data_IF_048782600491
#
_entry.id   IF_048782600491
#
_cell.length_a   1.000
_cell.length_b   1.000
_cell.length_c   1.000
_cell.angle_alpha   90.00
_cell.angle_beta   90.00
_cell.angle_gamma   90.00
#
_symmetry.space_group_name_H-M   'P 1'
#
loop_
_entity.id
_entity.type
_entity.pdbx_description
1 polymer ?
#
# COMPACT_ATOMS: atom_id res chain seq x y z
N UNK A 1 -41.51 -27.67 9.50
CA UNK A 1 -40.89 -27.22 8.07
C UNK A 1 -40.12 -25.53 9.30
N UNK A 2 -39.78 -25.72 10.22
CA UNK A 2 -38.82 -24.69 10.85
C UNK A 2 -36.75 -24.95 10.59
N UNK A 3 -36.28 -26.34 10.30
CA UNK A 3 -34.90 -26.33 10.23
C UNK A 3 -34.57 -25.56 8.78
N UNK A 4 -35.50 -25.03 7.95
CA UNK A 4 -35.04 -24.48 6.68
C UNK A 4 -35.33 -22.73 6.57
N UNK A 5 -35.42 -22.59 7.98
CA UNK A 5 -35.08 -20.91 8.41
C UNK A 5 -33.54 -20.55 8.90
N UNK A 6 -33.06 -21.34 9.74
CA UNK A 6 -31.77 -21.27 10.51
C UNK A 6 -30.56 -21.68 9.71
N UNK A 7 -30.74 -22.21 8.37
CA UNK A 7 -29.75 -22.39 7.56
C UNK A 7 -29.39 -20.78 6.69
N UNK A 8 -30.56 -20.39 6.23
CA UNK A 8 -30.08 -19.06 5.81
C UNK A 8 -30.18 -17.86 6.25
N UNK A 9 -29.95 -17.64 7.99
CA UNK A 9 -28.96 -17.08 8.05
C UNK A 9 -27.14 -17.05 8.38
N UNK A 10 -27.20 -17.83 8.19
CA UNK A 10 -25.91 -18.26 8.16
C UNK A 10 -25.15 -18.30 7.04
N UNK A 11 -26.19 -18.01 6.05
CA UNK A 11 -25.34 -18.32 4.42
C UNK A 11 -25.50 -16.66 3.91
N UNK A 12 -25.55 -15.29 4.44
CA UNK A 12 -25.60 -14.04 4.60
C UNK A 12 -24.35 -13.52 5.56
N UNK A 13 -24.01 -14.39 5.89
CA UNK A 13 -23.08 -13.69 6.83
C UNK A 13 -21.33 -13.86 6.29
N UNK A 14 -21.05 -14.37 5.12
CA UNK A 14 -20.19 -14.54 4.34
C UNK A 14 -20.42 -13.35 3.13
N UNK A 15 -20.96 -12.46 3.64
CA UNK A 15 -20.92 -10.86 2.42
C UNK A 15 -19.11 -10.34 2.73
N UNK A 16 -18.42 -10.81 2.28
CA UNK A 16 -17.08 -10.28 1.63
C UNK A 16 -16.66 -8.92 2.48
N UNK A 17 -15.91 -9.63 3.54
CA UNK A 17 -14.75 -8.56 3.80
C UNK A 17 -14.16 -8.74 3.22
N UNK A 18 -14.50 -7.85 1.82
CA UNK A 18 -13.91 -6.89 1.14
C UNK A 18 -12.92 -6.18 2.00
N UNK A 19 -11.96 -6.36 2.94
CA UNK A 19 -11.26 -5.54 3.62
C UNK A 19 -10.53 -4.69 2.60
N UNK A 20 -10.91 -3.41 2.81
CA UNK A 20 -10.63 -2.38 1.61
C UNK A 20 -9.38 -1.63 2.15
N UNK A 21 -7.93 -2.44 2.10
CA UNK A 21 -6.71 -1.81 2.33
C UNK A 21 -6.80 -0.98 1.15
N UNK A 22 -6.08 0.27 1.50
CA UNK A 22 -6.08 1.10 0.62
C UNK A 22 -4.61 1.36 0.03
N UNK A 23 -4.87 0.26 -0.92
CA UNK A 23 -3.57 0.41 -2.16
C UNK A 23 -3.63 1.86 -3.07
N UNK A 24 -2.72 3.07 -2.68
CA UNK A 24 -2.04 4.03 -2.81
C UNK A 24 -0.98 3.77 -4.35
N UNK A 25 -1.49 3.50 -5.30
CA UNK A 25 -0.83 2.72 -6.81
C UNK A 25 -0.28 4.22 -7.04
N UNK A 26 -0.43 5.68 -6.88
CA UNK A 26 -0.04 7.09 -7.13
C UNK A 26 0.74 7.08 -6.25
N UNK A 27 1.31 6.94 -4.96
CA UNK A 27 2.16 7.59 -4.35
C UNK A 27 3.40 7.85 -4.57
N UNK A 28 3.70 9.32 -3.83
CA UNK A 28 4.98 10.08 -4.12
C UNK A 28 5.69 10.11 -2.78
N UNK A 29 6.07 9.78 -2.42
CA UNK A 29 7.31 9.71 -1.40
C UNK A 29 8.13 11.02 -1.19
N UNK A 30 7.65 11.63 -0.27
CA UNK A 30 8.44 13.02 0.16
C UNK A 30 9.66 13.55 1.01
N UNK A 31 9.43 12.54 1.69
CA UNK A 31 10.36 12.28 3.33
C UNK A 31 9.94 11.01 3.82
N UNK A 32 11.10 10.92 4.48
CA UNK A 32 11.14 9.79 5.35
C UNK A 32 12.13 10.10 6.23
N UNK A 33 11.03 10.14 7.72
CA UNK A 33 11.68 10.26 9.24
C UNK A 33 11.81 9.03 9.95
N UNK A 34 13.03 8.37 10.63
CA UNK A 34 12.83 7.25 11.35
C UNK A 34 11.98 6.18 10.52
N UNK A 35 10.68 5.87 11.13
CA UNK A 35 10.15 4.90 11.24
C UNK A 35 8.44 5.54 10.35
N UNK A 36 8.22 6.91 10.25
CA UNK A 36 7.54 7.62 9.49
C UNK A 36 7.42 7.71 7.46
N UNK A 37 6.82 7.88 7.13
CA UNK A 37 6.56 8.01 5.63
C UNK A 37 6.25 8.90 5.56
N UNK A 38 5.97 10.27 4.39
CA UNK A 38 5.45 11.21 4.28
C UNK A 38 4.70 10.99 2.84
N UNK A 39 4.07 11.10 2.89
CA UNK A 39 4.01 10.84 1.36
C UNK A 39 2.58 11.55 0.58
N UNK A 40 2.29 12.07 -0.38
CA UNK A 40 1.28 12.79 -1.11
C UNK A 40 0.71 11.21 -2.31
N UNK A 41 -0.87 11.16 -2.67
CA UNK A 41 -1.04 10.20 -3.50
C UNK A 41 -1.61 11.77 -4.88
N UNK A 42 -1.88 10.98 -6.10
CA UNK A 42 -2.37 11.94 -7.22
C UNK A 42 -3.01 11.24 -7.59
N UNK A 43 -4.23 12.33 -7.61
CA UNK A 43 -5.74 11.85 -7.88
C UNK A 43 -5.91 12.07 -9.17
N UNK A 44 -7.12 11.03 -9.53
CA UNK A 44 -7.47 10.81 -11.08
C UNK A 44 -7.75 12.47 -11.89
N UNK A 45 -7.03 13.21 -12.66
CA UNK A 45 -6.81 14.37 -13.12
C UNK A 45 -5.39 14.72 -12.73
N UNK A 46 -4.61 14.22 -12.15
CA UNK A 46 -3.03 14.61 -11.99
C UNK A 46 -3.19 15.65 -10.44
N UNK A 47 -4.27 15.82 -9.75
CA UNK A 47 -4.03 16.83 -9.00
C UNK A 47 -3.57 15.75 -8.03
N UNK A 48 -2.48 16.43 -6.94
CA UNK A 48 -1.78 16.18 -6.15
C UNK A 48 -2.79 16.45 -4.74
N UNK A 49 -3.02 15.43 -3.95
CA UNK A 49 -3.88 15.20 -2.54
C UNK A 49 -2.56 16.14 -1.64
N UNK A 50 -3.16 16.18 -0.60
CA UNK A 50 -2.72 16.48 0.42
C UNK A 50 -1.74 15.76 0.97
N UNK A 51 -0.28 16.06 1.61
CA UNK A 51 0.76 15.19 2.03
C UNK A 51 0.01 14.55 3.49
N UNK A 52 0.47 12.82 3.42
CA UNK A 52 -0.21 12.30 4.79
C UNK A 52 1.04 11.92 5.02
N UNK A 53 1.39 11.82 6.60
CA UNK A 53 2.37 11.31 7.03
C UNK A 53 1.92 9.86 8.11
N UNK A 54 2.42 8.60 7.95
CA UNK A 54 2.14 7.50 8.62
C UNK A 54 3.35 6.59 9.14
N UNK A 55 3.26 6.21 9.91
CA UNK A 55 4.24 5.54 11.05
C UNK A 55 4.17 4.20 9.53
N UNK A 56 5.18 3.51 9.42
CA UNK A 56 5.28 1.89 8.62
C UNK A 56 5.52 0.59 9.94
N UNK A 57 4.65 0.16 9.63
CA UNK A 57 4.54 -1.29 10.45
C UNK A 57 6.04 -1.82 10.61
N UNK A 58 6.32 -2.57 11.72
CA UNK A 58 7.66 -3.17 12.27
C UNK A 58 8.01 -4.34 11.11
N UNK A 59 6.99 -4.76 10.66
CA UNK A 59 7.05 -6.11 9.74
C UNK A 59 6.68 -5.55 8.28
N UNK A 60 6.36 -4.56 8.10
CA UNK A 60 6.54 -3.88 6.80
C UNK A 60 7.63 -4.15 5.35
N UNK A 61 6.74 -5.21 4.37
CA UNK A 61 6.97 -5.12 3.09
C UNK A 61 7.74 -4.05 2.60
N UNK A 62 9.20 -3.88 2.51
CA UNK A 62 9.84 -2.75 1.56
C UNK A 62 10.66 -3.69 0.19
N UNK A 63 10.22 -3.52 -1.08
CA UNK A 63 10.69 -3.86 -1.92
C UNK A 63 10.80 -2.85 -3.16
N UNK A 64 11.06 -3.27 -4.21
CA UNK A 64 10.98 -2.72 -5.28
C UNK A 64 9.41 -3.61 -5.89
N UNK A 65 8.80 -2.46 -7.04
CA UNK A 65 7.70 -2.79 -7.51
C UNK A 65 8.36 -3.68 -8.86
N UNK A 66 7.54 -5.15 -8.58
CA UNK A 66 7.78 -5.80 -9.88
C UNK A 66 6.22 -6.19 -10.82
N UNK A 67 6.24 -5.49 -11.83
CA UNK A 67 5.26 -5.91 -12.97
C UNK A 67 4.90 -6.90 -13.22
N UNK A 68 4.21 -7.83 -13.05
CA UNK A 68 4.13 -9.30 -13.87
C UNK A 68 3.24 -9.12 -14.61
N UNK A 69 3.40 -9.30 -15.66
CA UNK A 69 2.77 -9.40 -17.24
C UNK A 69 1.61 -10.14 -17.36
N UNK A 70 2.06 -11.48 -16.59
CA UNK A 70 0.74 -12.85 -16.83
C UNK A 70 -0.28 -12.47 -16.07
N UNK A 71 -0.31 -11.73 -14.90
CA UNK A 71 -1.13 -11.49 -13.82
C UNK A 71 -1.66 -9.90 -14.04
N UNK A 72 -0.83 -9.13 -14.76
CA UNK A 72 -1.24 -8.17 -14.82
C UNK A 72 -1.37 -7.14 -13.65
N UNK A 73 -0.74 -7.17 -12.58
CA UNK A 73 -0.49 -6.78 -11.42
C UNK A 73 0.75 -6.56 -11.04
N UNK A 74 1.12 -5.78 -10.19
CA UNK A 74 2.09 -5.25 -9.53
C UNK A 74 2.75 -5.83 -8.39
N UNK A 75 3.81 -6.55 -8.20
CA UNK A 75 4.07 -7.56 -7.09
C UNK A 75 5.26 -7.39 -6.33
N UNK A 76 5.55 -7.45 -4.92
CA UNK A 76 6.95 -6.84 -5.04
C UNK A 76 7.78 -8.11 -5.59
N UNK A 77 8.45 -7.53 -6.05
CA UNK A 77 9.89 -7.83 -6.42
C UNK A 77 11.32 -7.80 -5.45
N UNK A 78 12.53 -7.42 -5.34
CA UNK A 78 13.43 -7.33 -4.85
C UNK A 78 13.32 -6.71 -3.63
N UNK A 79 13.84 -7.21 -1.98
CA UNK A 79 13.38 -6.82 -1.10
C UNK A 79 14.51 -5.22 -1.36
N UNK A 80 13.93 -4.19 -1.01
CA UNK A 80 15.10 -2.92 -0.78
C UNK A 80 16.09 -3.28 0.01
N UNK A 81 17.60 -3.31 0.06
CA UNK A 81 18.87 -3.21 1.01
C UNK A 81 18.41 -1.73 1.96
N UNK A 82 18.26 -2.29 2.97
CA UNK A 82 18.10 -1.10 3.38
C UNK A 82 16.77 -0.65 4.20
N UNK A 83 15.91 -0.91 3.74
CA UNK A 83 14.48 -0.53 3.67
C UNK A 83 14.24 1.05 3.85
N UNK A 84 13.82 1.42 4.33
CA UNK A 84 13.09 2.87 4.76
C UNK A 84 14.50 3.73 4.71
N UNK A 85 15.95 3.56 5.03
CA UNK A 85 17.10 4.11 4.76
C UNK A 85 17.68 3.83 3.64
N UNK A 86 17.43 3.13 2.76
CA UNK A 86 17.89 3.39 0.84
C UNK A 86 17.94 4.68 0.40
N UNK A 87 19.07 4.74 -0.47
CA UNK A 87 19.01 6.37 -1.13
C UNK A 87 17.77 6.35 -1.96
N UNK A 88 17.58 5.69 -2.53
CA UNK A 88 15.98 5.82 -3.28
C UNK A 88 15.00 6.22 -2.48
N UNK A 89 14.81 6.80 -1.32
CA UNK A 89 13.67 7.68 -0.64
C UNK A 89 14.68 8.95 -0.06
N UNK A 90 15.71 9.41 -0.59
CA UNK A 90 16.71 10.51 -0.70
C UNK A 90 16.64 11.43 -1.78
N UNK A 91 15.48 11.41 -2.95
CA UNK A 91 15.06 11.88 -3.88
C UNK A 91 14.85 13.19 -4.30
N UNK A 92 15.43 14.27 -4.23
CA UNK A 92 14.55 15.47 -3.79
C UNK A 92 13.15 15.68 -4.82
N UNK A 93 13.37 15.02 -5.82
CA UNK A 93 11.47 15.01 -6.43
C UNK A 93 10.86 13.57 -6.19
N UNK A 94 11.17 13.39 -4.91
CA UNK A 94 10.08 12.21 -4.40
C UNK A 94 10.05 10.88 -5.05
N UNK A 95 9.86 10.12 -4.35
CA UNK A 95 9.97 8.43 -4.99
C UNK A 95 9.02 7.74 -5.06
N UNK A 96 8.19 7.71 -6.44
CA UNK A 96 7.04 6.86 -6.39
C UNK A 96 7.08 5.27 -6.57
N UNK A 97 6.15 5.08 -5.07
CA UNK A 97 6.14 4.22 -5.13
C UNK A 97 4.49 3.35 -5.09
N UNK A 98 4.06 2.35 -4.77
CA UNK A 98 2.60 1.89 -4.31
C UNK A 98 3.07 1.91 -2.73
N UNK A 99 2.26 2.49 -1.80
CA UNK A 99 1.51 2.43 -0.73
C UNK A 99 0.53 1.05 -0.28
N UNK A 100 0.41 0.24 0.69
CA UNK A 100 -0.66 -0.48 0.98
C UNK A 100 -0.49 -0.32 2.53
N UNK A 101 -1.80 0.06 3.20
CA UNK A 101 -2.11 0.16 4.58
C UNK A 101 -2.64 -0.87 5.46
N UNK A 102 -2.54 -0.81 6.75
CA UNK A 102 -3.10 -1.65 7.41
C UNK A 102 -4.92 -1.21 7.13
N UNK A 103 -5.72 -1.96 7.59
CA UNK A 103 -6.77 -1.49 7.57
C UNK A 103 -7.63 -0.26 8.04
N UNK A 104 -6.86 0.13 9.25
CA UNK A 104 -7.01 1.39 9.42
C UNK A 104 -6.90 2.50 8.95
N UNK A 105 -5.62 2.42 8.24
CA UNK A 105 -5.34 3.76 7.28
C UNK A 105 -4.16 4.46 8.43
N UNK A 106 -4.15 3.85 9.15
CA UNK A 106 -2.86 4.09 10.29
C UNK A 106 -1.52 3.70 9.66
N UNK A 107 -1.06 2.72 9.81
CA UNK A 107 0.14 2.09 9.23
C UNK A 107 0.11 1.45 8.21
N UNK A 108 1.52 1.77 7.40
CA UNK A 108 1.80 1.24 6.11
C UNK A 108 2.53 -0.21 6.20
N UNK A 109 1.79 -1.26 5.88
CA UNK A 109 2.05 -2.87 5.75
C UNK A 109 2.93 -3.20 4.19
N UNK A 110 3.04 -1.91 3.39
CA UNK A 110 3.88 -2.30 2.15
C UNK A 110 4.06 -1.11 1.53
N UNK A 111 5.11 -1.23 1.10
CA UNK A 111 5.89 -0.06 0.47
C UNK A 111 6.92 -0.93 -0.91
N UNK A 112 6.60 -0.27 -2.17
CA UNK A 112 6.60 -0.67 -3.27
C UNK A 112 7.24 0.29 -3.98
N UNK A 113 8.72 0.31 -4.11
CA UNK A 113 9.18 1.49 -4.97
C UNK A 113 9.48 1.18 -6.45
N UNK A 114 9.04 2.16 -7.44
CA UNK A 114 9.38 1.89 -8.38
C UNK A 114 10.54 2.31 -9.05
N UNK A 115 11.56 1.72 -9.11
CA UNK A 115 12.96 2.25 -9.12
C UNK A 115 13.04 2.91 -11.16
N UNK A 116 13.34 4.46 -10.14
CA UNK A 116 13.79 5.45 -11.22
C UNK A 116 15.00 4.78 -11.75
N UNK A 117 15.67 4.48 -12.95
CA UNK A 117 16.92 4.16 -13.22
C UNK A 117 17.52 5.27 -13.64
#
# INVERSE_FOLDING_TARGET
MLPKLVFAMLVMTVASGLLAVDEFNAAVITKVDGNKVTFYTIAKGGQKRDEITLPVAENATIATARFNKEEKKIEAGDPLKGGLKNDAFKNKKGTRARITTDHDNKKITEILTFRTS
#
